data_IF_835725504564
#
_entry.id   IF_835725504564
#
_cell.length_a   1.000
_cell.length_b   1.000
_cell.length_c   1.000
_cell.angle_alpha   90.00
_cell.angle_beta   90.00
_cell.angle_gamma   90.00
#
_symmetry.space_group_name_H-M   'P 1'
#
loop_
_entity.id
_entity.type
_entity.pdbx_description
1 polymer ?
#
# COMPACT_ATOMS: atom_id res chain seq x y z
N UNK A 1 5.51 -33.02 -0.79
CA UNK A 1 4.26 -32.40 -0.98
C UNK A 1 3.52 -32.04 0.45
N UNK A 2 3.70 -30.87 1.32
CA UNK A 2 3.06 -31.31 3.10
C UNK A 2 1.83 -30.73 2.60
N UNK A 3 1.19 -31.70 3.56
CA UNK A 3 -0.33 -31.34 3.68
C UNK A 3 -0.63 -30.05 4.09
N UNK A 4 -1.27 -28.62 3.33
CA UNK A 4 -1.59 -27.79 4.27
C UNK A 4 -2.38 -28.24 5.06
N UNK A 5 -2.55 -28.08 6.35
CA UNK A 5 -3.30 -28.55 7.24
C UNK A 5 -3.89 -27.56 7.68
N UNK A 6 -5.36 -27.20 8.06
CA UNK A 6 -6.33 -25.81 8.34
C UNK A 6 -5.56 -25.08 9.41
N UNK A 7 -4.68 -25.49 9.98
CA UNK A 7 -3.62 -24.86 11.47
C UNK A 7 -2.55 -23.82 10.64
N UNK A 8 -2.31 -24.92 9.86
CA UNK A 8 -0.55 -24.03 8.79
C UNK A 8 -1.48 -23.04 7.83
N UNK A 9 -2.71 -23.16 7.56
CA UNK A 9 -2.91 -22.40 6.19
C UNK A 9 -3.76 -21.22 7.31
N UNK A 10 -4.17 -21.07 8.71
CA UNK A 10 -4.34 -20.39 9.52
C UNK A 10 -3.30 -19.31 9.95
N UNK A 11 -2.44 -20.22 10.75
CA UNK A 11 -0.85 -19.30 10.96
C UNK A 11 -0.40 -18.97 10.05
N UNK A 12 -0.24 -19.03 8.66
CA UNK A 12 0.20 -18.19 7.24
C UNK A 12 -0.40 -17.30 6.95
N UNK A 13 -2.19 -17.48 7.34
CA UNK A 13 -2.71 -15.97 7.23
C UNK A 13 -3.36 -14.97 8.23
N UNK A 14 -2.17 -15.42 9.23
CA UNK A 14 -2.19 -14.52 10.49
C UNK A 14 -0.44 -14.05 10.22
N UNK A 15 0.45 -14.67 9.97
CA UNK A 15 1.59 -13.99 9.40
C UNK A 15 1.38 -12.90 8.23
N UNK A 16 0.79 -13.55 6.94
CA UNK A 16 1.02 -12.44 6.17
C UNK A 16 -0.21 -11.37 6.75
N UNK A 17 -0.60 -11.38 7.37
CA UNK A 17 -1.87 -10.21 7.76
C UNK A 17 -0.64 -9.42 8.45
N UNK A 18 -0.11 -9.78 9.47
CA UNK A 18 0.98 -8.98 10.36
C UNK A 18 2.32 -8.11 9.08
N UNK A 19 2.41 -9.06 8.52
CA UNK A 19 3.48 -8.79 7.36
C UNK A 19 3.18 -7.59 6.69
N UNK A 20 1.64 -7.65 6.31
CA UNK A 20 1.23 -6.78 5.55
C UNK A 20 0.83 -5.25 5.96
N UNK A 21 0.23 -5.89 7.32
CA UNK A 21 0.41 -4.40 8.33
C UNK A 21 1.47 -3.60 8.43
N UNK A 22 2.16 -4.29 8.79
CA UNK A 22 3.52 -3.65 9.17
C UNK A 22 4.20 -3.26 7.97
N UNK A 23 4.19 -3.78 6.64
CA UNK A 23 4.71 -2.54 5.74
C UNK A 23 3.74 -1.74 4.80
N UNK A 24 2.65 -1.65 5.33
CA UNK A 24 1.37 -0.70 5.17
C UNK A 24 1.49 0.09 6.05
N UNK A 25 2.00 0.29 7.26
CA UNK A 25 2.49 1.00 8.35
C UNK A 25 3.81 1.71 7.62
N UNK A 26 4.59 1.33 7.12
CA UNK A 26 6.43 1.77 6.68
C UNK A 26 5.65 2.64 5.76
N UNK A 27 4.90 2.61 4.86
CA UNK A 27 4.18 2.93 3.33
C UNK A 27 3.48 4.32 4.20
N UNK A 28 2.92 4.37 4.91
CA UNK A 28 2.24 5.44 5.46
C UNK A 28 3.05 6.18 6.08
N UNK A 29 3.42 5.72 7.15
CA UNK A 29 4.67 6.73 7.61
C UNK A 29 5.46 7.44 6.73
N UNK A 30 5.75 6.37 5.60
CA UNK A 30 6.53 7.43 4.21
C UNK A 30 5.91 8.60 3.24
N UNK A 31 4.73 8.48 2.93
CA UNK A 31 3.69 9.46 2.53
C UNK A 31 3.33 10.47 3.10
N UNK A 32 3.17 9.95 4.76
CA UNK A 32 2.23 11.33 5.57
C UNK A 32 1.10 11.01 6.20
N UNK A 33 1.18 10.76 7.30
CA UNK A 33 -0.12 9.73 8.02
C UNK A 33 -1.29 10.49 8.13
N UNK A 34 -1.37 11.74 7.87
CA UNK A 34 -2.35 12.43 7.28
C UNK A 34 -3.20 12.10 6.42
N UNK A 35 -2.82 11.23 5.59
CA UNK A 35 -3.23 10.69 3.99
C UNK A 35 -3.82 9.55 4.71
N UNK A 36 -4.00 9.17 5.80
CA UNK A 36 -4.56 7.78 6.18
C UNK A 36 -5.32 8.25 7.42
N UNK A 37 -6.28 7.19 7.52
CA UNK A 37 -7.53 7.13 8.97
C UNK A 37 -8.35 6.05 8.52
N UNK A 38 -9.05 5.95 10.07
CA UNK A 38 -9.16 6.99 11.15
C UNK A 38 -8.23 6.88 12.28
N UNK A 39 -7.21 5.93 12.30
CA UNK A 39 -6.38 5.85 13.62
C UNK A 39 -5.46 6.49 12.89
N UNK A 40 -3.88 6.40 13.97
CA UNK A 40 -2.84 6.84 13.73
C UNK A 40 -2.24 5.56 13.39
N UNK A 41 -0.75 5.98 12.86
CA UNK A 41 0.02 4.48 12.49
C UNK A 41 0.49 3.61 14.02
N UNK A 42 0.33 4.16 15.36
CA UNK A 42 0.55 4.53 16.62
C UNK A 42 -0.11 3.02 17.13
N UNK A 43 -1.61 3.83 17.20
CA UNK A 43 -2.50 2.85 17.23
C UNK A 43 -3.18 1.89 16.27
N UNK A 44 -3.24 2.06 15.11
CA UNK A 44 -3.78 1.22 14.15
C UNK A 44 -3.61 -0.13 14.65
N UNK A 45 -4.24 -1.23 14.61
CA UNK A 45 -4.17 -2.68 14.66
C UNK A 45 -4.59 -3.38 13.70
N UNK A 46 -5.22 -2.83 12.43
CA UNK A 46 -5.72 -3.85 11.07
C UNK A 46 -5.56 -2.76 10.04
N UNK A 47 -5.52 -3.46 8.85
CA UNK A 47 -5.01 -2.22 7.98
C UNK A 47 -6.20 -0.99 7.25
N UNK A 48 -7.48 -1.31 7.73
CA UNK A 48 -8.69 -0.75 7.74
C UNK A 48 -8.73 0.45 8.67
N UNK A 49 -7.75 0.62 9.74
CA UNK A 49 -7.76 2.07 10.79
C UNK A 49 -6.76 2.80 9.74
N UNK A 50 -6.06 2.66 8.73
CA UNK A 50 -5.69 3.28 7.83
C UNK A 50 -5.44 3.11 6.54
N UNK A 51 -6.76 3.43 6.48
CA UNK A 51 -7.44 3.47 4.70
C UNK A 51 -7.14 4.81 3.96
N UNK A 52 -6.58 5.36 3.09
CA UNK A 52 -6.15 6.03 2.35
C UNK A 52 -7.55 7.36 2.27
N UNK A 53 -7.31 8.26 2.82
CA UNK A 53 -8.32 9.75 2.95
C UNK A 53 -8.26 10.23 1.45
N UNK A 54 -9.39 9.71 0.99
CA UNK A 54 -9.67 10.33 -0.73
C UNK A 54 -9.45 12.20 -0.52
N UNK A 55 -9.90 12.78 0.14
CA UNK A 55 -10.09 14.25 0.05
C UNK A 55 -8.22 14.76 0.23
N UNK A 56 -7.82 14.60 1.39
CA UNK A 56 -6.69 14.33 1.94
C UNK A 56 -5.57 13.90 0.54
N UNK A 57 -5.57 12.98 0.44
CA UNK A 57 -4.60 12.16 -0.87
C UNK A 57 -4.70 13.36 -2.22
N UNK A 58 -6.18 13.36 -2.74
CA UNK A 58 -6.80 14.33 -4.23
C UNK A 58 -5.71 15.76 -3.99
N UNK A 59 -5.94 16.27 -2.44
CA UNK A 59 -5.47 17.56 -2.43
C UNK A 59 -3.94 17.32 -2.56
N UNK A 60 -3.37 16.62 -2.08
CA UNK A 60 -1.52 16.86 -2.22
C UNK A 60 -0.89 16.34 -3.70
N UNK A 61 -2.04 15.42 -3.98
CA UNK A 61 -1.78 14.55 -5.95
C UNK A 61 -1.46 15.81 -6.41
N UNK A 62 -0.37 15.75 -7.12
CA UNK A 62 0.33 16.81 -8.25
C UNK A 62 0.91 18.02 -7.52
N UNK A 63 1.08 17.91 -6.37
CA UNK A 63 2.29 18.72 -5.19
C UNK A 63 3.36 18.20 -4.99
N UNK A 64 3.67 16.45 -4.96
CA UNK A 64 4.65 16.02 -4.46
C UNK A 64 5.51 15.69 -5.77
N UNK A 65 6.51 15.33 -5.33
CA UNK A 65 7.63 14.71 -6.20
C UNK A 65 7.67 12.73 -6.85
N UNK A 66 7.56 13.38 -8.42
CA UNK A 66 6.74 12.04 -9.38
C UNK A 66 7.28 10.95 -8.10
N UNK A 67 8.24 10.70 -8.01
CA UNK A 67 8.55 9.04 -7.10
C UNK A 67 7.49 9.13 -5.85
N UNK A 68 7.28 9.65 -5.28
CA UNK A 68 6.23 9.85 -3.86
C UNK A 68 4.74 9.91 -4.72
N UNK A 69 4.12 10.55 -5.48
CA UNK A 69 3.17 10.64 -6.24
C UNK A 69 3.24 9.11 -7.05
N UNK A 70 4.20 8.52 -7.61
CA UNK A 70 3.61 7.50 -8.16
C UNK A 70 3.97 5.46 -6.81
N UNK A 71 4.68 6.28 -5.79
CA UNK A 71 4.77 5.38 -4.52
C UNK A 71 2.52 5.22 -4.08
N UNK A 72 2.09 6.49 -3.92
CA UNK A 72 1.20 7.05 -2.99
C UNK A 72 -0.13 6.12 -4.26
N UNK A 73 0.08 6.09 -5.90
CA UNK A 73 -0.89 5.87 -6.51
C UNK A 73 -1.10 4.54 -6.24
N UNK A 74 0.42 3.60 -6.00
CA UNK A 74 0.75 2.38 -5.99
C UNK A 74 0.11 1.71 -4.69
N UNK A 75 0.08 2.41 -3.56
CA UNK A 75 -0.45 2.03 -2.44
C UNK A 75 -1.54 2.24 -2.22
N UNK A 76 -2.28 3.19 -2.82
CA UNK A 76 -3.61 3.54 -2.98
C UNK A 76 -4.35 2.31 -3.77
N UNK A 77 -3.92 1.28 -4.48
CA UNK A 77 -4.57 0.44 -5.66
C UNK A 77 -4.30 -0.34 -4.61
N UNK A 78 -4.05 -1.16 -3.34
CA UNK A 78 -4.10 -2.31 -2.66
C UNK A 78 -5.29 -1.62 -1.87
N UNK A 79 -5.55 -0.59 -1.69
CA UNK A 79 -7.72 -0.45 -0.98
C UNK A 79 -8.45 -0.32 -2.16
N UNK A 80 -7.89 0.26 -2.61
CA UNK A 80 -9.08 0.79 -4.12
C UNK A 80 -8.39 1.03 -6.50
N UNK A 81 -7.99 -0.97 -6.71
CA UNK A 81 -7.55 -0.57 -7.58
C UNK A 81 -8.06 0.02 -8.91
N UNK A 82 -9.00 0.65 -8.56
CA UNK A 82 -9.69 1.79 -9.71
C UNK A 82 -9.49 3.02 -9.56
N UNK A 83 -9.15 3.42 -7.90
CA UNK A 83 -8.47 5.01 -7.40
C UNK A 83 -7.69 4.66 -7.92
N UNK A 84 -6.68 4.06 -7.22
CA UNK A 84 -5.06 3.88 -7.78
C UNK A 84 -4.54 3.67 -9.25
N UNK A 85 -5.72 2.89 -10.07
CA UNK A 85 -5.26 3.40 -11.78
C UNK A 85 -5.61 4.95 -12.08
N UNK A 86 -6.57 5.70 -11.55
CA UNK A 86 -7.20 6.94 -11.68
C UNK A 86 -5.64 7.95 -11.60
N UNK A 87 -5.07 7.88 -10.01
CA UNK A 87 -3.90 8.30 -9.83
C UNK A 87 -2.88 8.11 -10.71
N UNK A 88 -2.44 7.15 -10.51
CA UNK A 88 -1.46 6.51 -11.72
C UNK A 88 -1.26 7.10 -13.39
N UNK A 89 -2.72 7.43 -13.96
CA UNK A 89 -2.68 8.14 -15.13
C UNK A 89 -2.48 9.08 -15.47
N UNK A 90 -2.87 10.26 -14.06
CA UNK A 90 -2.78 11.94 -13.60
C UNK A 90 -1.47 12.00 -13.69
N UNK A 91 -0.41 11.10 -13.53
CA UNK A 91 1.06 11.50 -13.71
C UNK A 91 1.61 10.48 -14.56
N UNK A 92 0.85 10.00 -15.65
CA UNK A 92 1.28 9.30 -17.04
C UNK A 92 2.16 7.92 -16.47
N UNK A 93 2.17 7.87 -15.28
CA UNK A 93 2.68 6.65 -15.12
C UNK A 93 1.74 5.23 -15.92
N UNK A 94 2.52 4.21 -16.19
CA UNK A 94 2.53 3.01 -16.90
C UNK A 94 2.06 2.18 -15.97
N UNK A 95 0.21 1.67 -16.54
CA UNK A 95 -0.22 0.67 -15.32
C UNK A 95 -0.04 -0.50 -15.20
N UNK A 96 1.18 -1.05 -15.89
CA UNK A 96 1.83 -2.06 -15.31
C UNK A 96 2.39 -2.37 -13.66
N UNK A 97 2.89 -3.65 -13.61
CA UNK A 97 3.40 -3.70 -12.08
C UNK A 97 4.76 -3.33 -12.35
N UNK A 98 5.51 -3.03 -13.22
CA UNK A 98 6.85 -2.52 -13.26
C UNK A 98 6.66 -1.20 -13.94
N UNK A 99 5.79 -0.72 -14.46
CA UNK A 99 5.52 1.05 -14.34
C UNK A 99 5.11 1.57 -13.12
N UNK A 100 4.19 1.09 -12.26
CA UNK A 100 4.19 1.44 -11.03
C UNK A 100 5.26 1.39 -10.18
N UNK A 101 6.57 0.54 -10.26
CA UNK A 101 7.81 0.69 -9.61
C UNK A 101 8.78 1.19 -10.47
N UNK A 102 8.46 1.86 -11.58
CA UNK A 102 9.89 2.25 -12.76
C UNK A 102 10.52 3.79 -11.74
N UNK A 103 10.12 4.62 -11.07
CA UNK A 103 11.02 6.17 -10.82
C UNK A 103 10.56 5.77 -8.86
N UNK A 104 10.49 4.68 -8.21
CA UNK A 104 10.68 4.22 -6.96
C UNK A 104 12.16 3.93 -6.48
N UNK A 105 12.25 4.54 -5.55
CA UNK A 105 13.52 4.28 -4.59
C UNK A 105 13.72 3.09 -3.77
N UNK A 106 14.72 2.35 -3.43
CA UNK A 106 14.51 1.10 -3.02
C UNK A 106 13.93 1.06 -1.73
N UNK A 107 13.84 2.25 -1.02
CA UNK A 107 13.27 1.78 0.12
C UNK A 107 11.37 1.44 0.16
N UNK A 108 11.00 2.55 -1.36
CA UNK A 108 9.45 2.33 -1.79
C UNK A 108 9.37 1.03 -2.41
N UNK A 109 10.36 0.68 -3.40
CA UNK A 109 10.08 -0.61 -4.18
C UNK A 109 10.05 -1.76 -2.95
N UNK A 110 10.80 -2.00 -1.96
CA UNK A 110 10.45 -2.70 -0.70
C UNK A 110 9.52 -3.00 0.08
N UNK A 111 8.74 -1.47 0.16
CA UNK A 111 7.45 -1.61 0.95
C UNK A 111 6.14 -2.45 0.40
N UNK A 112 6.86 -1.86 -1.42
CA UNK A 112 5.90 -2.94 -2.08
C UNK A 112 5.67 -3.97 -2.35
N UNK A 113 6.98 -4.56 -2.56
CA UNK A 113 6.93 -6.03 -2.81
C UNK A 113 6.64 -6.63 -1.30
N UNK A 114 6.94 -6.41 -0.30
CA UNK A 114 6.72 -6.95 0.91
C UNK A 114 5.21 -6.78 0.77
N UNK A 115 4.39 -5.52 0.77
CA UNK A 115 2.72 -5.49 0.46
C UNK A 115 2.31 -6.70 -0.55
N UNK A 116 3.11 -6.67 -1.72
CA UNK A 116 2.29 -7.77 -3.12
C UNK A 116 2.42 -9.29 -2.65
N UNK A 117 3.90 -9.64 -1.17
CA UNK A 117 3.71 -11.24 -1.08
C UNK A 117 2.76 -11.12 0.01
N UNK A 118 2.32 -10.28 0.64
CA UNK A 118 1.44 -10.45 1.56
C UNK A 118 -0.03 -9.87 1.50
N UNK A 119 -0.41 -9.53 0.33
CA UNK A 119 -1.47 -9.00 0.43
C UNK A 119 -2.87 -10.34 0.27
N UNK A 120 -3.76 -10.33 1.01
CA UNK A 120 -4.59 -10.68 1.36
C UNK A 120 -6.21 -10.07 0.46
N UNK A 121 -5.83 -9.46 0.09
CA UNK A 121 -7.02 -8.32 -0.53
C UNK A 121 -7.35 -6.85 0.32
N UNK A 122 -8.23 -6.53 0.16
CA UNK A 122 -8.49 -5.40 1.31
C UNK A 122 -9.70 -5.81 2.09
#
# INVERSE_FOLDING_TARGET
MNKDNVLNVLLQTEEKHERFLAAWKRGVEFLGPELFGPKTVATAKDKNDLRPLREPVEAVFEQESGGEEQFLAALVSFYDPIWGEQLAKRINCPNSVCGLTYNLDHACTAILCELLLNYEGW
#
